data_IF_659111922334
#
_entry.id   IF_659111922334
#
_cell.length_a   1.000
_cell.length_b   1.000
_cell.length_c   1.000
_cell.angle_alpha   90.00
_cell.angle_beta   90.00
_cell.angle_gamma   90.00
#
_symmetry.space_group_name_H-M   'P 1'
#
loop_
_entity.id
_entity.type
_entity.pdbx_description
1 polymer ?
#
# COMPACT_ATOMS: atom_id res chain seq x y z
N UNK A 1 2.20 50.53 44.98
CA UNK A 1 2.19 48.94 46.02
C UNK A 1 3.06 47.58 44.77
N UNK A 2 3.80 47.59 45.23
CA UNK A 2 4.87 46.59 45.76
C UNK A 2 4.81 45.25 45.48
N UNK A 3 5.31 45.04 44.42
CA UNK A 3 5.96 43.22 44.03
C UNK A 3 7.14 43.05 45.06
N UNK A 4 7.47 41.87 45.03
CA UNK A 4 9.03 41.48 45.43
C UNK A 4 9.76 41.14 44.19
N UNK A 5 11.45 41.39 44.30
CA UNK A 5 12.28 41.34 43.50
C UNK A 5 12.68 39.43 44.18
N UNK A 6 13.21 39.18 42.77
CA UNK A 6 13.87 37.74 42.63
C UNK A 6 15.25 37.56 41.95
N UNK A 7 16.13 37.82 43.17
CA UNK A 7 18.00 38.07 42.78
C UNK A 7 18.03 36.97 42.41
N UNK A 8 19.09 37.31 41.00
CA UNK A 8 19.71 36.77 40.28
C UNK A 8 20.62 35.55 41.23
N UNK A 9 20.87 34.69 41.59
CA UNK A 9 21.98 33.75 42.58
C UNK A 9 22.85 33.50 40.34
N UNK A 10 24.12 34.03 40.89
CA UNK A 10 24.96 33.85 40.33
C UNK A 10 25.73 32.74 40.49
N UNK A 11 25.85 31.27 40.12
CA UNK A 11 26.75 30.17 40.03
C UNK A 11 28.03 30.12 38.92
N UNK A 12 28.68 30.87 40.02
CA UNK A 12 30.24 31.29 38.78
C UNK A 12 30.75 29.99 39.41
N UNK A 13 30.88 28.93 38.79
CA UNK A 13 31.58 27.40 39.33
C UNK A 13 32.67 27.57 38.27
N UNK A 14 33.68 27.17 38.79
CA UNK A 14 35.59 27.49 38.65
C UNK A 14 35.60 25.94 37.70
N UNK A 15 36.34 26.54 36.46
CA UNK A 15 36.73 25.54 35.85
C UNK A 15 38.11 24.55 36.32
N UNK A 16 37.74 23.54 36.57
CA UNK A 16 38.24 22.56 37.47
C UNK A 16 39.31 22.16 36.14
N UNK A 17 40.81 21.78 36.31
CA UNK A 17 41.30 21.19 35.16
C UNK A 17 40.87 19.76 35.14
N UNK A 18 40.27 19.43 33.97
CA UNK A 18 40.15 17.89 33.89
C UNK A 18 41.33 17.12 33.89
N UNK A 19 41.62 16.49 34.97
CA UNK A 19 41.85 15.05 35.09
C UNK A 19 41.62 14.45 34.59
N UNK A 20 42.70 13.63 33.35
CA UNK A 20 42.36 12.48 32.43
C UNK A 20 41.52 11.57 33.11
N UNK A 21 40.39 11.00 32.32
CA UNK A 21 39.60 10.09 32.65
C UNK A 21 40.13 8.30 32.51
N UNK A 22 41.03 8.20 33.08
CA UNK A 22 41.77 6.54 33.04
C UNK A 22 40.52 5.87 34.49
N UNK A 23 38.99 5.99 34.13
CA UNK A 23 38.23 5.43 35.29
C UNK A 23 38.18 3.84 34.65
N UNK A 24 38.53 2.62 35.09
CA UNK A 24 37.92 1.48 34.32
C UNK A 24 36.36 1.23 34.09
N UNK A 25 35.25 1.92 35.14
CA UNK A 25 34.09 2.52 34.59
C UNK A 25 33.71 2.88 33.11
N UNK A 26 34.46 3.36 32.62
CA UNK A 26 34.32 3.67 30.48
C UNK A 26 34.63 2.33 29.92
N UNK A 27 35.65 1.34 30.61
CA UNK A 27 35.81 0.28 30.09
C UNK A 27 33.98 -0.68 29.69
N UNK A 28 33.36 -0.42 31.09
CA UNK A 28 32.37 -1.14 31.28
C UNK A 28 31.00 -0.89 30.23
N UNK A 29 31.02 0.85 30.15
CA UNK A 29 29.69 1.17 29.55
C UNK A 29 30.10 0.96 28.13
N UNK A 30 31.24 1.76 27.19
CA UNK A 30 31.75 2.11 26.31
C UNK A 30 32.54 0.53 25.67
N UNK A 31 33.30 -0.03 26.25
CA UNK A 31 34.49 -0.91 26.17
C UNK A 31 35.62 -1.04 25.52
N UNK A 32 35.40 0.80 25.70
CA UNK A 32 37.26 1.22 25.40
C UNK A 32 37.28 2.31 25.71
N UNK A 33 38.63 2.69 25.81
CA UNK A 33 39.36 4.31 26.19
C UNK A 33 38.97 5.21 25.17
N UNK A 34 38.55 6.15 24.67
CA UNK A 34 38.64 6.95 23.58
C UNK A 34 37.21 7.96 23.36
N UNK A 35 37.08 8.88 22.55
CA UNK A 35 36.13 9.89 21.92
C UNK A 35 35.26 8.81 22.31
N UNK A 36 34.05 9.65 22.65
CA UNK A 36 32.51 9.52 22.23
C UNK A 36 32.37 9.40 21.07
N UNK A 37 32.13 8.23 20.22
CA UNK A 37 31.09 8.40 18.85
C UNK A 37 29.85 9.63 18.38
N UNK A 38 29.43 9.78 19.52
CA UNK A 38 28.24 10.68 19.58
C UNK A 38 28.84 11.87 20.01
N UNK A 39 29.39 12.14 20.56
CA UNK A 39 29.42 13.74 21.38
C UNK A 39 30.90 13.91 20.79
N UNK A 40 31.70 13.20 20.81
CA UNK A 40 33.89 13.47 19.75
C UNK A 40 34.38 13.91 21.40
N UNK A 41 33.63 14.49 22.36
CA UNK A 41 33.88 14.93 23.52
C UNK A 41 34.19 13.77 24.92
N UNK A 42 35.43 14.03 25.26
CA UNK A 42 35.25 13.18 26.40
C UNK A 42 34.66 13.24 27.33
N UNK A 43 33.63 12.10 27.64
CA UNK A 43 32.38 12.41 28.86
C UNK A 43 33.08 12.39 30.26
N UNK A 44 33.00 13.41 31.28
CA UNK A 44 33.11 13.18 32.26
C UNK A 44 32.28 12.47 33.45
N UNK A 45 32.53 11.36 33.86
CA UNK A 45 32.00 10.43 34.36
C UNK A 45 30.63 9.08 34.22
N UNK A 46 29.24 9.63 34.40
CA UNK A 46 28.35 8.91 33.48
C UNK A 46 27.45 10.04 32.24
N UNK A 47 27.79 8.59 31.15
CA UNK A 47 27.06 8.93 30.09
C UNK A 47 25.71 8.92 29.78
N UNK A 48 25.40 10.09 29.79
CA UNK A 48 23.62 10.00 29.50
C UNK A 48 23.54 9.84 28.18
N UNK A 49 23.91 9.43 27.46
CA UNK A 49 23.44 9.19 26.58
C UNK A 49 23.29 7.51 26.34
N UNK A 50 24.43 7.01 27.12
CA UNK A 50 24.47 5.92 27.12
C UNK A 50 22.76 5.20 28.57
N UNK A 51 22.92 6.08 29.12
CA UNK A 51 21.92 6.49 30.44
C UNK A 51 20.32 6.20 29.44
N UNK A 52 20.14 7.08 28.62
CA UNK A 52 19.00 7.38 27.74
C UNK A 52 19.01 5.91 26.79
N UNK A 53 19.73 5.93 26.18
CA UNK A 53 19.98 4.65 25.54
C UNK A 53 19.55 3.13 26.18
N UNK A 54 20.24 2.98 27.73
CA UNK A 54 19.65 2.01 28.16
C UNK A 54 18.17 1.68 28.92
N UNK A 55 17.55 2.92 29.19
CA UNK A 55 16.44 3.18 29.44
C UNK A 55 15.34 2.81 28.36
N UNK A 56 15.90 2.94 27.41
CA UNK A 56 14.44 3.05 26.06
C UNK A 56 14.19 1.64 26.25
N UNK A 57 12.84 1.72 25.59
CA UNK A 57 12.10 0.42 25.40
C UNK A 57 11.95 -0.11 23.65
N UNK A 58 13.19 0.12 23.11
CA UNK A 58 13.76 0.29 21.89
C UNK A 58 15.17 -0.20 22.07
N UNK A 59 15.14 -1.91 21.17
CA UNK A 59 16.67 -2.68 21.42
C UNK A 59 17.47 -1.61 20.75
N UNK A 60 18.45 -0.94 20.69
CA UNK A 60 19.71 -0.49 20.24
C UNK A 60 20.87 -1.47 20.07
N UNK A 61 21.31 -1.33 18.51
CA UNK A 61 22.56 -2.14 18.62
C UNK A 61 23.85 -1.22 18.04
N UNK A 62 24.53 -0.97 17.65
CA UNK A 62 25.80 -0.30 17.65
C UNK A 62 26.97 -1.34 16.88
N UNK A 63 27.15 -1.31 15.77
CA UNK A 63 28.48 -1.83 15.01
C UNK A 63 29.61 -0.65 14.88
N UNK A 64 30.94 -1.56 14.99
CA UNK A 64 31.88 -0.74 14.53
C UNK A 64 32.67 -1.60 13.18
N UNK A 65 32.30 -1.24 11.96
CA UNK A 65 32.24 -1.74 10.59
C UNK A 65 33.88 -1.54 10.56
N UNK A 66 34.50 -0.79 11.16
CA UNK A 66 36.13 -0.77 10.61
C UNK A 66 36.82 -1.94 11.57
N UNK A 67 36.21 -2.27 12.78
CA UNK A 67 37.26 -3.24 13.29
C UNK A 67 35.79 -4.58 13.28
N UNK A 68 34.83 -4.88 13.14
CA UNK A 68 34.08 -5.77 12.79
C UNK A 68 33.61 -6.51 13.85
N UNK A 69 33.48 -5.55 14.68
CA UNK A 69 33.17 -5.62 16.55
C UNK A 69 31.57 -5.36 16.74
N UNK A 70 30.44 -5.48 17.50
CA UNK A 70 29.83 -4.39 18.56
C UNK A 70 30.62 -3.35 19.20
N UNK A 71 30.08 -2.28 19.27
CA UNK A 71 30.17 -1.38 19.67
C UNK A 71 29.40 -0.89 20.93
N UNK A 72 28.23 -0.95 20.68
CA UNK A 72 26.85 -0.71 21.86
C UNK A 72 26.09 -1.93 21.72
N UNK A 73 25.35 -2.03 22.49
CA UNK A 73 24.13 -3.17 22.49
C UNK A 73 22.92 -2.96 23.89
N UNK A 74 22.07 -2.44 23.89
CA UNK A 74 21.69 -1.98 24.95
C UNK A 74 20.56 -3.16 25.66
N UNK A 75 20.43 -2.78 26.77
CA UNK A 75 19.89 -4.18 27.72
C UNK A 75 18.46 -4.42 27.31
N UNK A 76 17.84 -3.54 26.54
CA UNK A 76 16.16 -3.99 25.79
C UNK A 76 16.63 -5.30 24.74
N UNK A 77 18.03 -4.68 23.80
CA UNK A 77 18.32 -5.83 22.88
C UNK A 77 18.81 -6.67 23.09
N UNK A 78 19.44 -6.77 24.02
CA UNK A 78 20.49 -8.04 24.55
C UNK A 78 18.99 -9.43 25.45
N UNK A 79 18.31 -8.63 25.84
CA UNK A 79 16.90 -9.49 26.95
C UNK A 79 15.80 -9.57 25.52
N UNK A 80 15.86 -9.26 24.81
CA UNK A 80 15.50 -9.44 23.42
C UNK A 80 15.77 -10.34 22.58
N UNK A 81 17.53 -10.70 22.17
CA UNK A 81 18.29 -11.35 21.47
C UNK A 81 17.74 -13.09 22.59
N UNK A 82 18.34 -12.63 23.77
CA UNK A 82 18.07 -14.21 24.57
C UNK A 82 17.19 -14.45 24.10
N UNK A 83 15.95 -13.87 24.35
CA UNK A 83 14.40 -14.68 24.48
C UNK A 83 14.05 -15.46 23.43
N UNK A 84 15.03 -15.21 22.07
CA UNK A 84 15.04 -16.43 20.89
C UNK A 84 16.42 -16.96 20.90
N UNK A 85 17.16 -17.22 21.90
CA UNK A 85 17.96 -18.16 22.08
C UNK A 85 19.44 -17.57 21.28
N UNK A 86 19.32 -16.24 21.00
CA UNK A 86 20.66 -15.61 20.62
C UNK A 86 21.21 -14.66 21.22
N UNK A 87 22.77 -15.29 21.38
CA UNK A 87 23.98 -14.12 22.00
C UNK A 87 24.37 -13.03 21.27
N UNK A 88 24.14 -12.02 22.07
CA UNK A 88 24.57 -10.41 21.32
C UNK A 88 26.20 -10.46 20.74
N UNK A 89 26.66 -11.74 20.27
CA UNK A 89 28.01 -11.62 19.64
C UNK A 89 27.94 -10.52 18.03
N UNK A 90 28.80 -10.25 17.43
CA UNK A 90 29.07 -9.66 16.20
C UNK A 90 28.50 -10.23 15.38
N UNK A 91 28.67 -11.92 14.97
CA UNK A 91 28.79 -12.49 13.62
C UNK A 91 27.35 -12.58 13.90
N UNK A 92 26.94 -13.23 14.99
CA UNK A 92 25.20 -13.27 14.56
C UNK A 92 24.32 -12.34 14.35
N UNK A 93 24.38 -11.24 14.61
CA UNK A 93 24.01 -9.65 15.03
C UNK A 93 24.40 -9.07 12.98
N UNK A 94 25.63 -9.47 12.68
CA UNK A 94 25.85 -8.60 11.28
C UNK A 94 25.35 -9.60 10.22
N UNK A 95 24.91 -10.78 10.71
CA UNK A 95 24.57 -11.63 9.16
C UNK A 95 23.23 -11.62 9.50
N UNK A 96 22.61 -11.05 10.97
CA UNK A 96 21.10 -11.25 10.92
C UNK A 96 20.79 -9.36 10.24
N UNK A 97 21.13 -8.63 10.86
CA UNK A 97 20.64 -7.44 9.91
C UNK A 97 21.79 -6.22 8.91
N UNK A 98 22.79 -6.83 8.72
CA UNK A 98 24.04 -6.22 8.20
C UNK A 98 23.90 -6.65 6.90
N UNK A 99 22.99 -7.58 6.75
CA UNK A 99 22.91 -8.17 5.04
C UNK A 99 22.99 -7.27 4.07
N UNK A 100 23.84 -7.44 2.94
CA UNK A 100 23.45 -6.57 2.24
C UNK A 100 22.33 -6.21 1.24
N UNK A 101 21.73 -5.33 1.41
CA UNK A 101 20.59 -5.49 0.30
C UNK A 101 21.44 -4.57 -0.81
N UNK A 102 20.90 -4.93 -2.06
CA UNK A 102 21.68 -4.32 -3.78
C UNK A 102 21.26 -2.88 -3.58
N UNK A 103 20.77 -1.92 -2.62
CA UNK A 103 20.44 -0.66 -2.60
C UNK A 103 21.07 0.24 -1.84
N UNK A 104 22.57 0.98 -2.33
CA UNK A 104 22.65 2.51 -1.93
C UNK A 104 21.45 3.29 -1.72
N UNK A 105 21.50 3.70 -0.86
CA UNK A 105 20.60 4.90 -0.32
C UNK A 105 20.63 5.73 1.08
N UNK A 106 19.77 6.34 1.00
CA UNK A 106 19.56 7.31 2.02
C UNK A 106 18.42 7.43 2.36
N UNK A 107 17.29 6.79 1.87
CA UNK A 107 16.10 6.50 2.87
C UNK A 107 15.89 5.34 3.62
N UNK A 108 16.24 5.41 4.68
CA UNK A 108 16.03 3.66 5.46
C UNK A 108 14.45 3.06 5.95
N UNK A 109 14.63 2.61 5.02
CA UNK A 109 12.80 1.19 4.64
C UNK A 109 13.20 0.64 6.42
N UNK A 110 12.22 0.73 6.68
CA UNK A 110 11.96 -0.34 8.37
C UNK A 110 11.43 -1.44 7.58
N UNK A 111 12.85 -2.68 8.22
CA UNK A 111 12.64 -3.91 8.07
C UNK A 111 12.41 -4.68 9.00
N UNK A 112 11.76 -6.07 8.20
CA UNK A 112 11.41 -6.97 9.43
C UNK A 112 12.20 -8.14 8.89
N UNK A 113 12.31 -8.68 10.10
CA UNK A 113 13.19 -9.81 10.61
C UNK A 113 12.43 -11.20 11.68
N UNK A 114 11.97 -12.42 11.06
CA UNK A 114 11.32 -13.04 11.82
C UNK A 114 12.36 -14.11 12.31
N UNK A 115 12.44 -14.71 13.78
CA UNK A 115 13.32 -15.21 14.40
C UNK A 115 12.32 -16.37 15.45
N UNK A 116 11.90 -17.57 14.49
CA UNK A 116 11.49 -18.27 15.34
C UNK A 116 9.67 -18.31 14.87
N UNK A 117 9.56 -17.85 16.36
CA UNK A 117 7.79 -17.56 16.12
C UNK A 117 7.47 -15.75 16.41
N UNK A 118 8.75 -14.91 16.40
CA UNK A 118 8.75 -13.63 16.35
C UNK A 118 9.27 -12.78 15.64
N UNK A 119 8.51 -11.64 15.46
CA UNK A 119 8.40 -10.47 14.51
C UNK A 119 9.18 -9.61 15.01
N UNK A 120 10.31 -9.18 14.18
CA UNK A 120 11.36 -7.48 14.49
C UNK A 120 10.86 -6.86 13.55
N UNK A 121 10.68 -5.85 14.14
CA UNK A 121 11.02 -4.60 13.36
C UNK A 121 12.05 -3.71 13.61
N UNK A 122 12.86 -3.69 12.27
CA UNK A 122 14.25 -2.93 12.46
C UNK A 122 14.44 -1.75 11.03
N UNK A 123 15.53 -0.73 12.16
CA UNK A 123 15.90 0.13 11.00
C UNK A 123 17.30 0.15 11.02
N UNK A 124 17.78 0.61 9.83
CA UNK A 124 19.58 0.53 10.05
C UNK A 124 20.13 2.04 9.53
N UNK A 125 20.38 2.47 10.63
CA UNK A 125 21.92 3.63 9.89
C UNK A 125 23.01 3.34 9.66
N UNK A 126 23.69 4.05 8.83
CA UNK A 126 24.85 3.92 8.66
C UNK A 126 25.82 4.97 8.77
N UNK A 127 26.72 5.38 9.33
CA UNK A 127 27.61 7.17 9.33
C UNK A 127 28.98 6.73 9.28
N UNK A 128 30.03 6.75 8.07
CA UNK A 128 30.96 6.10 8.33
C UNK A 128 31.78 5.16 8.52
N UNK A 129 32.33 4.90 9.54
CA UNK A 129 32.67 3.73 10.06
C UNK A 129 32.02 3.10 11.62
N UNK A 130 30.33 3.60 11.50
CA UNK A 130 29.60 2.73 12.56
C UNK A 130 28.16 2.29 11.65
N UNK A 131 27.75 1.37 11.94
CA UNK A 131 26.36 0.96 11.68
C UNK A 131 25.25 1.01 13.46
N UNK A 132 24.12 1.45 13.19
CA UNK A 132 23.66 1.63 14.44
C UNK A 132 22.15 0.95 13.95
N UNK A 133 21.36 0.12 14.83
CA UNK A 133 20.13 -0.65 14.56
C UNK A 133 18.68 0.05 15.76
N UNK A 134 18.09 0.37 15.11
CA UNK A 134 17.26 0.33 16.41
C UNK A 134 16.06 -1.01 15.05
N UNK A 135 15.67 -2.15 16.91
CA UNK A 135 15.05 -3.16 16.51
C UNK A 135 14.04 -2.99 17.42
N UNK A 136 12.62 -3.60 17.57
CA UNK A 136 11.61 -3.74 18.54
C UNK A 136 10.67 -4.87 17.82
N UNK A 137 10.71 -5.97 19.03
CA UNK A 137 9.13 -6.61 18.84
C UNK A 137 8.06 -6.42 18.49
N UNK A 138 7.74 -6.63 17.19
CA UNK A 138 6.51 -6.28 16.58
C UNK A 138 5.34 -7.46 16.40
N UNK A 139 5.51 -8.65 16.67
CA UNK A 139 4.91 -10.21 17.03
C UNK A 139 3.50 -9.62 17.11
N UNK A 140 3.34 -9.37 18.55
CA UNK A 140 1.94 -8.85 19.11
C UNK A 140 1.40 -7.83 18.15
N UNK A 141 2.01 -6.63 17.39
CA UNK A 141 1.38 -5.61 16.76
C UNK A 141 1.06 -6.50 15.07
N UNK A 142 1.89 -7.17 14.89
CA UNK A 142 1.62 -8.18 13.39
C UNK A 142 0.19 -8.25 13.51
N UNK A 143 0.46 -9.54 14.73
CA UNK A 143 -0.36 -10.76 15.12
C UNK A 143 -2.02 -9.67 14.94
N UNK A 144 -2.01 -8.97 15.74
CA UNK A 144 -3.58 -7.71 15.56
C UNK A 144 -4.05 -7.29 14.73
N UNK A 145 -3.09 -6.32 13.59
CA UNK A 145 -3.09 -6.07 12.30
C UNK A 145 -3.63 -7.25 11.93
N UNK A 146 -3.14 -8.06 11.58
CA UNK A 146 -3.77 -9.56 11.03
C UNK A 146 -5.27 -10.38 11.21
N UNK A 147 -5.27 -10.08 12.75
CA UNK A 147 -6.76 -10.23 13.26
C UNK A 147 -7.59 -9.07 12.40
N UNK A 148 -7.16 -8.06 13.15
CA UNK A 148 -7.76 -6.93 12.47
C UNK A 148 -8.23 -7.20 10.92
N UNK A 149 -7.03 -7.38 10.29
CA UNK A 149 -7.52 -7.69 8.79
C UNK A 149 -8.77 -8.72 8.33
N UNK A 150 -8.24 -9.72 9.06
CA UNK A 150 -9.28 -10.95 9.01
C UNK A 150 -10.52 -10.76 9.24
N UNK A 151 -11.02 -9.42 10.61
CA UNK A 151 -12.14 -9.53 11.44
C UNK A 151 -12.53 -8.71 10.09
N UNK A 152 -12.16 -7.77 9.52
CA UNK A 152 -12.38 -6.83 8.69
C UNK A 152 -13.02 -7.53 7.39
N UNK A 153 -12.01 -7.94 7.19
CA UNK A 153 -12.39 -9.63 5.23
C UNK A 153 -13.75 -9.53 5.66
N UNK A 154 -13.98 -10.63 6.85
CA UNK A 154 -14.99 -11.43 7.74
C UNK A 154 -16.43 -10.75 7.24
N UNK A 155 -16.64 -9.55 7.81
CA UNK A 155 -17.48 -7.89 7.74
C UNK A 155 -17.58 -7.65 6.61
N UNK A 156 -16.44 -7.46 5.92
CA UNK A 156 -17.01 -7.29 4.34
C UNK A 156 -17.85 -8.50 3.84
N UNK A 157 -17.27 -9.73 3.98
CA UNK A 157 -17.54 -10.86 3.38
C UNK A 157 -19.21 -11.02 3.32
N UNK A 158 -19.61 -10.74 4.78
CA UNK A 158 -20.85 -11.00 5.12
C UNK A 158 -22.13 -9.85 4.77
N UNK A 159 -21.40 -8.65 4.71
CA UNK A 159 -21.98 -8.05 3.92
C UNK A 159 -22.16 -8.06 2.66
N UNK A 160 -20.64 -8.43 2.00
CA UNK A 160 -21.41 -8.73 0.53
C UNK A 160 -22.38 -9.91 0.42
N UNK A 161 -22.18 -10.95 0.94
CA UNK A 161 -22.89 -11.62 0.61
C UNK A 161 -24.43 -12.06 1.01
N UNK A 162 -24.79 -10.64 1.90
CA UNK A 162 -26.04 -10.78 2.20
C UNK A 162 -26.65 -9.44 0.71
N UNK A 163 -25.72 -8.73 0.21
CA UNK A 163 -25.92 -7.67 -0.74
C UNK A 163 -26.41 -8.59 -2.19
N UNK A 164 -25.14 -9.65 -1.98
CA UNK A 164 -25.13 -10.48 -3.30
C UNK A 164 -26.65 -11.47 -3.48
N UNK A 165 -26.98 -11.36 -2.55
CA UNK A 165 -28.24 -12.50 -2.09
C UNK A 165 -29.46 -11.54 -2.77
N UNK A 166 -29.39 -10.52 -2.43
CA UNK A 166 -30.35 -9.52 -2.92
C UNK A 166 -30.45 -8.90 -4.04
N UNK A 167 -28.92 -8.57 -4.64
CA UNK A 167 -28.97 -8.15 -6.26
C UNK A 167 -29.23 -9.29 -6.89
N UNK A 168 -28.78 -10.67 -6.56
CA UNK A 168 -29.41 -11.65 -7.88
C UNK A 168 -30.80 -11.89 -7.26
N UNK A 169 -31.43 -12.18 -6.18
CA UNK A 169 -33.12 -12.23 -6.21
C UNK A 169 -33.52 -11.00 -7.25
N UNK A 170 -33.42 -9.85 -7.31
CA UNK A 170 -34.04 -8.72 -7.97
C UNK A 170 -34.17 -9.80 -9.45
N UNK A 171 -33.23 -9.79 -10.39
CA UNK A 171 -33.20 -9.82 -11.72
C UNK A 171 -34.42 -11.61 -11.97
N UNK A 172 -33.87 -12.37 -10.97
CA UNK A 172 -34.53 -13.86 -10.94
C UNK A 172 -35.88 -13.31 -10.54
N UNK A 173 -36.33 -12.83 -9.43
CA UNK A 173 -37.72 -12.53 -9.35
C UNK A 173 -38.38 -11.56 -10.23
N UNK A 174 -37.57 -10.68 -11.29
CA UNK A 174 -38.23 -9.92 -12.07
C UNK A 174 -38.20 -11.06 -13.62
N UNK A 175 -37.63 -12.38 -14.26
CA UNK A 175 -37.72 -13.30 -14.70
C UNK A 175 -39.06 -14.16 -14.46
N UNK A 176 -38.98 -13.98 -13.24
CA UNK A 176 -39.90 -15.33 -12.73
C UNK A 176 -41.96 -14.42 -12.55
N UNK A 177 -41.17 -13.11 -12.22
CA UNK A 177 -42.79 -12.02 -12.76
C UNK A 177 -43.15 -11.97 -14.49
N UNK A 178 -42.40 -12.28 -15.08
CA UNK A 178 -42.17 -12.01 -16.14
C UNK A 178 -42.90 -13.08 -17.53
N UNK A 179 -42.14 -14.44 -16.67
CA UNK A 179 -42.77 -15.62 -17.26
C UNK A 179 -43.85 -16.21 -16.91
N UNK A 180 -44.72 -15.92 -15.81
CA UNK A 180 -45.49 -15.78 -15.28
C UNK A 180 -46.59 -15.04 -15.81
N UNK A 181 -46.50 -14.08 -16.12
CA UNK A 181 -47.45 -13.33 -16.80
C UNK A 181 -47.74 -13.51 -18.37
N UNK A 182 -46.35 -14.18 -19.15
CA UNK A 182 -46.41 -14.60 -20.26
C UNK A 182 -46.90 -15.84 -20.43
N UNK A 183 -46.76 -16.61 -18.98
CA UNK A 183 -47.83 -18.08 -19.13
C UNK A 183 -49.16 -17.64 -18.90
N UNK A 184 -49.76 -16.79 -18.48
CA UNK A 184 -51.80 -16.46 -18.03
C UNK A 184 -51.80 -15.57 -19.24
N UNK A 185 -51.11 -15.96 -20.32
CA UNK A 185 -51.70 -14.52 -21.26
C UNK A 185 -50.72 -15.24 -22.90
N UNK A 186 -50.39 -16.15 -22.79
CA UNK A 186 -49.94 -16.50 -24.04
C UNK A 186 -50.53 -16.68 -25.04
N UNK A 187 -52.11 -16.83 -25.01
CA UNK A 187 -52.99 -17.23 -26.45
C UNK A 187 -53.58 -15.56 -26.44
N UNK A 188 -53.24 -14.64 -25.70
CA UNK A 188 -54.06 -13.26 -26.18
C UNK A 188 -53.13 -12.40 -26.29
N UNK A 189 -51.46 -12.43 -26.19
CA UNK A 189 -50.37 -11.77 -26.44
C UNK A 189 -50.15 -11.66 -27.81
N UNK A 190 -50.24 -10.72 -28.64
CA UNK A 190 -49.09 -10.46 -29.82
C UNK A 190 -47.76 -11.18 -29.73
N UNK A 191 -47.56 -11.38 -31.50
CA UNK A 191 -45.99 -11.95 -31.05
C UNK A 191 -45.16 -10.85 -30.78
N UNK A 192 -45.51 -9.58 -30.77
CA UNK A 192 -44.52 -8.51 -30.81
C UNK A 192 -44.65 -8.41 -29.26
N UNK A 193 -45.00 -8.22 -28.29
CA UNK A 193 -45.48 -8.25 -26.93
C UNK A 193 -44.82 -9.24 -26.11
N UNK A 194 -44.99 -10.59 -26.85
CA UNK A 194 -43.87 -11.86 -26.70
C UNK A 194 -42.61 -11.31 -26.31
N UNK A 195 -41.97 -10.99 -27.67
CA UNK A 195 -40.87 -10.63 -28.17
C UNK A 195 -40.02 -9.80 -26.82
N UNK A 196 -40.75 -8.87 -26.77
CA UNK A 196 -40.83 -7.61 -25.59
C UNK A 196 -40.22 -8.52 -24.03
N UNK A 197 -41.40 -9.53 -23.72
CA UNK A 197 -40.96 -9.90 -22.63
C UNK A 197 -39.83 -11.02 -22.58
N UNK A 198 -39.34 -11.36 -23.55
CA UNK A 198 -38.26 -12.26 -24.10
C UNK A 198 -37.21 -11.22 -23.45
N UNK A 199 -37.14 -9.99 -24.41
CA UNK A 199 -36.02 -9.32 -24.34
C UNK A 199 -35.92 -8.98 -23.13
N UNK A 200 -36.72 -9.03 -22.60
CA UNK A 200 -36.31 -8.41 -21.24
C UNK A 200 -36.01 -9.16 -20.56
N UNK A 201 -36.32 -10.68 -20.17
CA UNK A 201 -35.41 -11.59 -19.93
C UNK A 201 -34.22 -11.54 -19.79
N UNK A 202 -34.21 -12.08 -21.40
CA UNK A 202 -32.35 -12.14 -22.07
C UNK A 202 -31.60 -10.87 -20.99
N UNK A 203 -31.97 -10.04 -20.92
CA UNK A 203 -31.52 -8.79 -19.93
C UNK A 203 -31.53 -9.07 -18.60
N UNK A 204 -31.94 -9.50 -18.30
CA UNK A 204 -32.03 -9.66 -16.91
C UNK A 204 -30.94 -10.83 -16.42
N UNK A 205 -31.31 -12.21 -18.00
CA UNK A 205 -30.05 -12.94 -16.99
C UNK A 205 -28.71 -12.71 -17.52
N UNK A 206 -28.53 -11.62 -18.60
CA UNK A 206 -26.96 -11.03 -18.91
C UNK A 206 -26.51 -10.49 -17.50
N UNK A 207 -27.66 -10.08 -16.76
CA UNK A 207 -27.13 -9.00 -15.59
C UNK A 207 -26.80 -10.04 -14.55
N UNK A 208 -27.73 -10.99 -14.20
CA UNK A 208 -27.10 -11.96 -13.54
C UNK A 208 -25.59 -12.76 -14.17
N UNK A 209 -25.15 -12.72 -14.70
CA UNK A 209 -24.34 -13.35 -15.49
C UNK A 209 -22.78 -12.47 -15.27
N UNK A 210 -22.97 -11.36 -15.13
CA UNK A 210 -22.35 -10.06 -15.29
C UNK A 210 -21.76 -10.31 -13.33
N UNK A 211 -23.13 -10.04 -12.69
CA UNK A 211 -22.63 -10.04 -10.92
C UNK A 211 -22.05 -11.26 -10.83
N UNK A 212 -22.45 -12.85 -11.65
CA UNK A 212 -21.69 -13.98 -11.32
C UNK A 212 -19.80 -13.62 -11.73
N UNK A 213 -19.72 -13.01 -12.69
CA UNK A 213 -18.47 -13.00 -13.25
C UNK A 213 -17.41 -11.53 -12.15
N UNK A 214 -18.30 -10.77 -11.94
CA UNK A 214 -17.78 -9.97 -10.63
C UNK A 214 -17.17 -10.62 -9.22
N UNK A 215 -18.05 -11.63 -9.36
CA UNK A 215 -18.15 -12.36 -7.58
C UNK A 215 -16.86 -12.99 -8.03
N UNK A 216 -16.43 -13.95 -9.22
CA UNK A 216 -15.28 -14.65 -9.70
C UNK A 216 -14.21 -13.64 -9.63
N UNK A 217 -14.45 -12.48 -10.05
CA UNK A 217 -13.29 -11.63 -9.86
C UNK A 217 -12.61 -11.18 -8.91
N UNK A 218 -13.76 -11.22 -8.04
CA UNK A 218 -13.51 -10.67 -6.30
C UNK A 218 -12.52 -11.74 -5.65
N UNK A 219 -12.80 -13.38 -5.95
CA UNK A 219 -12.62 -14.23 -5.02
C UNK A 219 -10.82 -14.70 -6.21
N UNK A 220 -10.66 -14.46 -6.97
CA UNK A 220 -9.96 -14.66 -8.22
C UNK A 220 -8.42 -14.39 -7.57
N UNK A 221 -8.25 -13.16 -6.78
CA UNK A 221 -6.79 -12.95 -6.30
C UNK A 221 -6.75 -12.77 -4.68
N UNK A 222 -7.08 -13.83 -4.21
CA UNK A 222 -7.12 -13.64 -3.04
C UNK A 222 -5.52 -13.74 -2.77
N UNK A 223 -4.65 -13.77 -3.47
CA UNK A 223 -3.04 -14.15 -3.44
C UNK A 223 -2.58 -13.86 -4.74
N UNK A 224 -2.23 -12.50 -4.64
CA UNK A 224 -1.53 -12.21 -6.40
C UNK A 224 -0.26 -12.66 -5.87
N UNK A 225 0.23 -13.13 -7.06
CA UNK A 225 1.37 -13.53 -8.05
C UNK A 225 1.88 -12.56 -7.90
N UNK A 226 2.80 -11.57 -7.01
CA UNK A 226 4.10 -10.71 -7.24
C UNK A 226 4.85 -10.94 -7.84
N UNK A 227 4.65 -10.28 -8.99
CA UNK A 227 6.68 -10.23 -9.88
C UNK A 227 7.09 -8.52 -10.62
N UNK A 228 8.13 -8.84 -10.72
CA UNK A 228 8.50 -7.30 -11.32
C UNK A 228 7.62 -6.75 -12.91
N UNK A 229 6.96 -5.86 -13.02
CA UNK A 229 6.99 -5.25 -13.96
C UNK A 229 6.82 -4.29 -14.49
N UNK A 230 7.35 -4.06 -15.73
CA UNK A 230 7.62 -2.64 -16.54
C UNK A 230 6.47 -1.99 -16.58
N UNK A 231 6.04 -1.14 -15.93
CA UNK A 231 4.58 -0.05 -16.10
C UNK A 231 4.49 0.58 -17.34
N UNK A 232 5.56 1.11 -17.67
CA UNK A 232 5.28 1.88 -18.97
C UNK A 232 4.41 0.85 -19.98
N UNK A 233 5.04 -0.34 -20.30
CA UNK A 233 5.09 -1.28 -21.44
C UNK A 233 3.94 -1.74 -21.10
N UNK A 234 3.50 -1.88 -19.70
CA UNK A 234 1.90 -2.56 -19.23
C UNK A 234 1.54 -1.98 -19.69
N UNK A 235 0.85 -0.88 -19.39
CA UNK A 235 0.07 0.90 -19.89
C UNK A 235 -0.02 1.17 -21.52
N UNK A 236 1.54 0.53 -22.43
CA UNK A 236 1.15 1.01 -23.85
C UNK A 236 0.45 -0.56 -24.45
N UNK A 237 0.69 -1.44 -23.85
CA UNK A 237 -0.10 -2.88 -23.94
C UNK A 237 -1.80 -3.01 -23.33
N UNK A 238 -1.51 -2.14 -22.50
CA UNK A 238 -3.70 -2.16 -22.22
C UNK A 238 -3.77 -0.89 -22.90
N UNK A 239 -3.24 0.10 -23.76
CA UNK A 239 -3.79 1.12 -23.94
C UNK A 239 -3.88 0.51 -26.14
N UNK A 240 -3.09 -0.73 -26.24
CA UNK A 240 -3.74 -1.30 -27.43
C UNK A 240 -4.62 -2.63 -27.88
N UNK A 241 -4.98 -2.96 -26.34
CA UNK A 241 -5.98 -3.52 -26.19
C UNK A 241 -7.16 -3.41 -26.37
N UNK A 242 -7.34 -1.63 -25.15
CA UNK A 242 -8.27 -1.17 -25.88
C UNK A 242 -8.44 -0.25 -26.54
N UNK A 243 -8.00 -0.26 -28.01
CA UNK A 243 -7.76 1.54 -28.73
C UNK A 243 -9.02 1.02 -29.71
N UNK A 244 -8.82 -0.30 -30.09
CA UNK A 244 -10.46 -0.76 -31.54
C UNK A 244 -11.69 -0.60 -30.78
N UNK A 245 -11.93 -1.13 -29.25
CA UNK A 245 -12.88 -0.62 -28.69
C UNK A 245 -13.38 0.73 -28.24
N UNK A 246 -12.71 1.29 -27.59
CA UNK A 246 -12.74 3.05 -28.00
C UNK A 246 -12.86 3.68 -29.22
N UNK A 247 -12.24 3.33 -30.63
CA UNK A 247 -12.55 3.97 -31.77
C UNK A 247 -13.90 3.30 -31.72
N UNK A 248 -14.61 2.14 -31.96
CA UNK A 248 -15.58 1.64 -32.03
C UNK A 248 -16.87 2.40 -31.17
N UNK A 249 -16.78 3.22 -30.39
CA UNK A 249 -17.58 3.89 -29.55
C UNK A 249 -16.80 5.39 -29.44
N UNK A 250 -16.32 5.42 -29.95
CA UNK A 250 -16.24 7.04 -30.86
C UNK A 250 -15.38 8.23 -29.68
N UNK A 251 -14.54 7.35 -28.70
CA UNK A 251 -13.72 7.57 -27.74
C UNK A 251 -12.40 8.04 -28.40
N UNK A 252 -11.93 9.26 -28.50
CA UNK A 252 -10.51 9.71 -28.37
C UNK A 252 -9.73 9.46 -27.31
N UNK A 253 -8.39 8.22 -27.45
CA UNK A 253 -7.62 7.57 -26.84
C UNK A 253 -6.51 8.41 -26.70
N UNK A 254 -5.74 8.94 -25.74
CA UNK A 254 -4.86 9.91 -25.63
C UNK A 254 -3.58 9.03 -24.68
N UNK A 255 -2.33 9.08 -25.06
CA UNK A 255 -1.78 8.52 -23.77
C UNK A 255 -0.31 8.82 -23.76
N UNK A 256 0.28 9.32 -22.49
CA UNK A 256 1.73 10.00 -22.09
C UNK A 256 2.11 8.71 -21.45
N UNK A 257 3.11 8.15 -21.57
CA UNK A 257 4.11 7.51 -20.92
C UNK A 257 5.83 8.33 -20.87
N UNK A 258 5.81 7.59 -19.65
CA UNK A 258 7.39 8.30 -19.38
C UNK A 258 8.31 7.13 -19.48
N UNK A 259 9.57 7.50 -18.64
CA UNK A 259 10.61 6.71 -18.53
C UNK A 259 10.27 5.02 -17.86
N UNK A 260 11.16 4.28 -18.16
CA UNK A 260 10.96 3.21 -17.90
C UNK A 260 10.44 3.09 -16.14
N UNK A 261 9.30 2.61 -15.41
CA UNK A 261 9.65 2.37 -14.00
C UNK A 261 8.99 1.17 -13.72
N UNK A 262 9.35 0.35 -12.84
CA UNK A 262 8.90 -0.80 -12.54
C UNK A 262 8.54 -1.09 -10.97
N UNK A 263 7.42 -2.07 -10.53
CA UNK A 263 6.53 -2.22 -9.84
C UNK A 263 6.76 -3.56 -9.41
N UNK A 264 6.17 -3.70 -7.84
CA UNK A 264 5.81 -5.09 -7.65
C UNK A 264 4.57 -5.80 -7.53
N UNK A 265 3.89 -6.28 -8.68
CA UNK A 265 2.92 -6.36 -8.52
C UNK A 265 2.33 -7.57 -9.63
N UNK A 266 1.11 -8.07 -9.58
CA UNK A 266 0.75 -9.17 -10.37
C UNK A 266 0.00 -8.40 -11.95
N UNK A 267 0.58 -8.47 -13.14
CA UNK A 267 0.08 -8.04 -14.16
C UNK A 267 -1.86 -8.49 -14.48
N UNK A 268 -1.98 -9.76 -14.09
CA UNK A 268 -3.20 -10.22 -14.42
C UNK A 268 -4.28 -9.08 -13.61
N UNK A 269 -4.04 -9.13 -12.29
CA UNK A 269 -4.61 -8.09 -11.11
C UNK A 269 -4.46 -6.96 -11.41
N UNK A 270 -3.41 -6.06 -12.05
CA UNK A 270 -3.25 -5.00 -12.19
C UNK A 270 -4.13 -4.17 -13.66
N UNK A 271 -4.15 -5.62 -14.87
CA UNK A 271 -5.05 -5.45 -15.83
C UNK A 271 -6.69 -5.38 -15.69
N UNK A 272 -7.08 -6.40 -14.81
CA UNK A 272 -7.97 -6.29 -14.22
C UNK A 272 -8.70 -4.96 -13.82
N UNK A 273 -7.68 -4.55 -12.97
CA UNK A 273 -8.23 -2.47 -12.22
C UNK A 273 -8.61 -1.89 -13.57
N UNK A 274 -7.24 -2.03 -14.48
CA UNK A 274 -7.29 -1.16 -15.99
C UNK A 274 -8.25 -1.56 -16.59
N UNK A 275 -9.15 -2.48 -16.82
CA UNK A 275 -10.24 -2.72 -17.30
C UNK A 275 -11.27 -1.95 -16.88
N UNK A 276 -12.10 -2.65 -15.30
CA UNK A 276 -12.88 -1.98 -14.40
C UNK A 276 -13.26 -0.15 -14.43
N UNK A 277 -11.27 0.32 -14.71
CA UNK A 277 -11.81 1.82 -14.90
C UNK A 277 -11.76 2.29 -16.35
N UNK A 278 -11.60 1.45 -17.19
CA UNK A 278 -11.62 2.17 -18.84
C UNK A 278 -13.21 1.43 -19.07
N UNK A 279 -13.78 0.34 -18.24
CA UNK A 279 -15.43 0.15 -18.78
C UNK A 279 -16.17 1.23 -17.83
N UNK A 280 -15.30 2.13 -16.73
CA UNK A 280 -16.35 2.83 -15.95
C UNK A 280 -16.22 4.21 -16.88
N UNK A 281 -14.95 4.90 -17.52
CA UNK A 281 -15.16 6.01 -18.62
C UNK A 281 -14.98 5.76 -19.76
N UNK A 282 -15.44 4.40 -20.83
CA UNK A 282 -16.29 4.16 -21.65
C UNK A 282 -18.11 4.45 -21.50
N UNK A 283 -18.41 4.21 -20.09
CA UNK A 283 -19.75 4.44 -19.93
C UNK A 283 -20.05 5.74 -19.83
N UNK A 284 -19.47 6.52 -18.97
CA UNK A 284 -19.36 7.37 -18.86
C UNK A 284 -19.14 8.89 -20.09
N UNK A 285 -18.55 8.52 -20.99
CA UNK A 285 -18.12 9.03 -22.34
C UNK A 285 -19.36 8.78 -23.70
N UNK A 286 -20.40 7.86 -22.99
CA UNK A 286 -21.28 7.19 -23.76
C UNK A 286 -22.26 8.24 -24.69
N UNK A 287 -22.26 9.44 -23.96
CA UNK A 287 -23.55 10.70 -24.14
C UNK A 287 -22.55 12.18 -24.72
N UNK A 288 -21.29 11.67 -24.76
CA UNK A 288 -20.14 12.99 -25.14
C UNK A 288 -19.96 12.95 -27.02
N UNK A 289 -20.20 13.73 -27.73
CA UNK A 289 -19.52 14.03 -28.78
C UNK A 289 -18.30 14.05 -29.21
N UNK A 290 -17.66 14.87 -28.40
CA UNK A 290 -16.22 14.78 -28.01
C UNK A 290 -15.81 13.97 -26.62
N UNK A 291 -16.09 12.58 -26.86
CA UNK A 291 -15.04 11.41 -25.81
C UNK A 291 -13.84 11.67 -25.93
N UNK A 292 -13.33 12.14 -24.80
CA UNK A 292 -11.78 12.04 -24.57
C UNK A 292 -11.58 11.12 -23.51
N UNK A 293 -10.62 10.21 -23.60
CA UNK A 293 -9.90 9.47 -22.82
C UNK A 293 -8.32 9.30 -22.53
N UNK A 294 -7.67 10.13 -21.57
CA UNK A 294 -6.27 10.00 -21.64
C UNK A 294 -5.60 9.04 -20.13
N UNK A 295 -4.58 8.68 -20.58
CA UNK A 295 -4.14 7.84 -19.97
C UNK A 295 -2.27 8.40 -19.59
N UNK A 296 -2.02 8.58 -18.40
CA UNK A 296 -0.67 9.14 -18.43
C UNK A 296 0.27 7.72 -16.81
N UNK A 297 1.68 8.43 -17.29
CA UNK A 297 2.06 7.70 -16.45
C UNK A 297 2.98 9.16 -15.62
N UNK A 298 3.19 8.69 -14.58
CA UNK A 298 4.17 9.50 -13.73
C UNK A 298 4.85 8.65 -12.32
N UNK A 299 6.21 9.25 -12.44
CA UNK A 299 7.08 8.90 -11.13
C UNK A 299 7.03 9.69 -10.21
N UNK A 300 6.29 9.58 -8.87
CA UNK A 300 6.97 10.83 -7.73
C UNK A 300 7.36 10.46 -6.58
N UNK A 301 8.51 10.50 -6.36
CA UNK A 301 8.88 10.03 -4.61
C UNK A 301 9.09 8.53 -4.42
N UNK A 302 9.44 8.32 -5.66
CA UNK A 302 9.56 6.27 -5.46
C UNK A 302 8.01 5.53 -5.32
N UNK A 303 6.91 6.25 -6.34
CA UNK A 303 5.00 6.24 -6.15
C UNK A 303 5.23 6.34 -7.76
N UNK A 304 4.70 5.54 -8.61
CA UNK A 304 4.19 5.06 -9.97
C UNK A 304 3.00 5.37 -9.82
N UNK A 305 2.89 6.43 -10.52
CA UNK A 305 0.65 7.10 -10.93
C UNK A 305 0.63 6.82 -11.86
N UNK A 306 -0.26 6.09 -12.13
CA UNK A 306 -0.92 5.32 -13.38
C UNK A 306 -2.66 6.29 -13.28
N UNK A 307 -2.39 7.17 -14.39
CA UNK A 307 -3.61 8.48 -13.88
C UNK A 307 -4.49 8.01 -15.48
N UNK A 308 -6.08 8.05 -15.60
CA UNK A 308 -7.16 7.35 -16.22
C UNK A 308 -8.19 8.57 -16.16
N UNK A 309 -8.12 9.90 -17.03
CA UNK A 309 -8.78 10.94 -17.31
C UNK A 309 -9.53 10.65 -17.93
N UNK A 310 -10.98 10.94 -17.95
CA UNK A 310 -12.00 11.25 -18.66
C UNK A 310 -12.44 12.88 -18.80
N UNK A 311 -13.61 13.00 -20.14
CA UNK A 311 -13.90 14.15 -20.13
C UNK A 311 -15.43 14.08 -19.86
N UNK A 312 -15.94 12.72 -19.19
CA UNK A 312 -17.72 12.04 -19.61
C UNK A 312 -18.49 13.09 -18.31
N UNK A 313 -19.22 12.44 -18.08
CA UNK A 313 -20.67 13.33 -17.43
C UNK A 313 -19.98 13.08 -16.00
N UNK A 314 -18.93 12.98 -15.09
CA UNK A 314 -18.46 13.26 -14.01
C UNK A 314 -19.60 12.73 -13.16
N UNK A 315 -19.63 12.80 -11.92
CA UNK A 315 -20.00 12.58 -10.63
C UNK A 315 -20.01 13.65 -9.62
N UNK A 316 -21.30 13.49 -8.60
CA UNK A 316 -21.97 13.91 -7.85
C UNK A 316 -20.96 13.83 -6.51
N UNK A 317 -20.73 15.06 -5.59
CA UNK A 317 -20.00 14.88 -4.30
C UNK A 317 -20.52 13.62 -3.69
N UNK A 318 -21.71 13.44 -3.12
CA UNK A 318 -22.46 12.03 -3.07
C UNK A 318 -21.95 10.67 -3.38
N UNK A 319 -22.09 10.21 -5.08
CA UNK A 319 -21.51 9.52 -5.59
C UNK A 319 -20.22 8.93 -5.11
N UNK A 320 -19.23 10.25 -5.01
CA UNK A 320 -17.81 10.29 -5.48
C UNK A 320 -17.66 9.70 -3.72
N UNK A 321 -18.12 10.14 -2.50
CA UNK A 321 -18.28 9.58 -1.05
C UNK A 321 -18.79 7.92 -1.12
N UNK A 322 -19.33 7.73 -1.64
CA UNK A 322 -19.95 6.08 -2.13
C UNK A 322 -19.80 5.48 -2.75
N UNK A 323 -18.74 5.72 -3.85
CA UNK A 323 -18.21 5.09 -5.02
C UNK A 323 -17.30 3.57 -5.01
N UNK A 324 -16.81 3.76 -3.46
CA UNK A 324 -16.17 1.92 -2.99
C UNK A 324 -16.72 1.38 -1.78
N UNK A 325 -18.64 1.80 -1.74
CA UNK A 325 -19.37 0.77 -1.25
C UNK A 325 -19.63 -0.41 -2.24
N UNK A 326 -19.85 -1.37 -1.92
CA UNK A 326 -20.00 -2.53 -2.62
C UNK A 326 -21.60 -2.11 -3.03
N UNK A 327 -22.07 -2.90 -4.27
CA UNK A 327 -23.08 -2.67 -4.91
C UNK A 327 -23.59 -1.20 -5.30
N UNK A 328 -22.78 -0.20 -5.04
CA UNK A 328 -23.21 1.09 -5.34
C UNK A 328 -23.03 1.14 -6.66
N UNK A 329 -24.22 2.04 -7.55
CA UNK A 329 -23.82 2.13 -8.78
C UNK A 329 -25.03 3.23 -9.14
N UNK A 330 -24.73 3.95 -10.09
CA UNK A 330 -25.83 4.83 -10.84
C UNK A 330 -25.76 4.51 -12.50
N UNK A 331 -25.68 2.78 -12.45
CA UNK A 331 -25.82 2.41 -14.08
C UNK A 331 -26.78 1.17 -13.88
N UNK A 332 -27.85 1.29 -14.77
CA UNK A 332 -28.98 0.27 -14.74
C UNK A 332 -28.46 -1.23 -15.10
N UNK A 333 -27.25 -1.26 -15.93
CA UNK A 333 -26.22 -2.80 -15.75
C UNK A 333 -25.35 -2.97 -14.72
N UNK A 334 -24.91 -1.96 -13.90
CA UNK A 334 -23.50 -1.96 -13.47
C UNK A 334 -24.08 -2.79 -12.30
N UNK A 335 -23.18 -3.63 -11.87
CA UNK A 335 -22.81 -3.93 -10.68
C UNK A 335 -22.30 -3.60 -9.05
N UNK A 336 -21.80 -2.29 -9.13
CA UNK A 336 -21.38 -1.58 -8.41
C UNK A 336 -19.87 -2.16 -7.94
N UNK A 337 -19.51 -3.23 -8.03
CA UNK A 337 -18.21 -4.14 -7.57
C UNK A 337 -17.09 -3.85 -7.72
N UNK A 338 -17.03 -3.13 -9.57
CA UNK A 338 -15.77 -2.86 -9.60
C UNK A 338 -14.55 -2.14 -9.60
N UNK A 339 -14.94 -0.83 -8.93
CA UNK A 339 -14.34 -0.15 -8.26
C UNK A 339 -14.10 -1.11 -6.72
N UNK A 340 -14.35 -1.57 -5.92
CA UNK A 340 -14.50 -2.38 -4.74
C UNK A 340 -13.35 -3.14 -5.01
N UNK A 341 -13.43 -3.93 -5.70
CA UNK A 341 -12.39 -5.29 -6.42
C UNK A 341 -11.21 -4.02 -6.55
N UNK A 342 -11.27 -3.27 -7.61
CA UNK A 342 -9.79 -2.18 -7.84
C UNK A 342 -9.51 -1.86 -6.79
N UNK A 343 -10.01 -1.47 -5.51
CA UNK A 343 -9.33 -0.72 -4.46
C UNK A 343 -8.38 -2.17 -3.67
N UNK A 344 -9.52 -3.21 -3.54
CA UNK A 344 -8.56 -4.20 -2.84
C UNK A 344 -8.18 -5.26 -3.93
N UNK A 345 -7.56 -4.98 -4.92
CA UNK A 345 -6.66 -5.81 -5.63
C UNK A 345 -5.40 -4.85 -5.59
N UNK A 346 -5.27 -3.54 -5.41
CA UNK A 346 -3.96 -2.49 -5.53
C UNK A 346 -3.81 -2.67 -4.38
N UNK A 347 -4.39 -2.86 -2.87
CA UNK A 347 -4.37 -2.66 -2.00
C UNK A 347 -3.29 -3.82 -1.36
N UNK A 348 -3.43 -5.43 -2.12
CA UNK A 348 -2.73 -6.26 -2.04
C UNK A 348 -1.39 -6.33 -2.84
N UNK A 349 -1.28 -5.16 -3.38
CA UNK A 349 0.24 -5.00 -4.11
C UNK A 349 0.83 -4.03 -3.77
N UNK A 350 0.25 -3.66 -2.48
CA UNK A 350 0.57 -2.03 -1.91
C UNK A 350 0.22 -1.14 -2.33
N UNK A 351 -0.64 -0.60 -3.12
CA UNK A 351 -1.06 0.44 -4.36
C UNK A 351 -2.26 0.73 -3.38
N UNK A 352 -2.66 1.97 -4.23
CA UNK A 352 -3.82 2.64 -3.79
C UNK A 352 -4.86 3.51 -4.81
N UNK A 353 -6.01 3.52 -4.69
CA UNK A 353 -6.65 4.24 -5.24
C UNK A 353 -7.35 5.62 -5.03
N UNK A 354 -7.21 7.06 -5.98
CA UNK A 354 -8.29 8.11 -5.66
C UNK A 354 -8.91 8.37 -6.87
N UNK A 355 -10.12 9.09 -6.23
CA UNK A 355 -10.77 9.73 -7.47
C UNK A 355 -11.02 11.10 -7.38
N UNK A 356 -10.72 11.76 -8.24
CA UNK A 356 -11.28 13.59 -8.42
C UNK A 356 -12.43 13.01 -9.45
N UNK A 357 -13.60 13.96 -9.17
CA UNK A 357 -14.73 14.10 -10.20
C UNK A 357 -15.49 15.25 -9.77
N UNK A 358 -15.93 15.82 -11.04
CA UNK A 358 -16.93 16.76 -10.77
C UNK A 358 -17.96 16.60 -12.13
N UNK A 359 -18.91 16.68 -11.52
CA UNK A 359 -20.66 16.49 -12.04
C UNK A 359 -20.18 17.23 -13.82
N UNK A 360 -20.75 17.10 -14.85
CA UNK A 360 -20.06 17.84 -15.95
C UNK A 360 -19.13 17.97 -16.61
N UNK A 361 -18.19 17.56 -15.65
CA UNK A 361 -16.54 18.08 -16.70
C UNK A 361 -15.77 16.85 -16.30
N UNK A 362 -16.10 15.50 -16.33
CA UNK A 362 -15.07 14.55 -16.44
C UNK A 362 -15.10 13.32 -14.86
N UNK A 363 -14.03 12.82 -14.76
CA UNK A 363 -13.61 11.84 -13.72
C UNK A 363 -12.03 11.79 -14.00
N UNK A 364 -11.13 11.92 -12.78
CA UNK A 364 -9.99 11.56 -12.69
C UNK A 364 -9.49 10.44 -12.13
N UNK A 365 -9.40 9.01 -12.63
CA UNK A 365 -8.88 8.11 -10.76
C UNK A 365 -7.55 7.71 -11.52
N UNK A 366 -6.74 7.89 -10.21
CA UNK A 366 -5.67 7.78 -10.08
C UNK A 366 -5.06 6.47 -8.99
N UNK A 367 -3.71 5.45 -9.94
CA UNK A 367 -3.73 4.38 -9.52
C UNK A 367 -2.60 4.39 -8.87
N UNK A 368 -1.82 4.11 -8.01
CA UNK A 368 -0.32 4.68 -7.28
C UNK A 368 0.09 3.38 -6.75
N UNK A 369 1.20 3.18 -7.18
CA UNK A 369 1.77 1.92 -6.92
C UNK A 369 3.27 2.23 -6.19
N UNK A 370 3.98 1.47 -5.19
CA UNK A 370 5.41 1.65 -4.89
C UNK A 370 6.06 1.35 -6.21
N UNK A 371 7.06 2.50 -6.79
CA UNK A 371 8.55 1.23 -6.59
C UNK A 371 9.49 0.69 -6.60
N UNK A 372 9.52 -0.65 -7.51
CA UNK A 372 10.15 -1.23 -6.97
C UNK A 372 11.93 -0.77 -7.57
N UNK A 373 13.00 -0.33 -6.84
CA UNK A 373 13.80 0.07 -6.84
C UNK A 373 14.72 -0.80 -7.79
N UNK A 374 14.98 -0.15 -9.22
CA UNK A 374 15.70 -0.84 -10.54
C UNK A 374 17.10 -1.58 -9.79
N UNK A 375 17.27 -3.01 -9.80
CA UNK A 375 18.36 -3.53 -9.64
C UNK A 375 18.70 -3.29 -11.43
N UNK A 376 19.85 -2.59 -11.27
CA UNK A 376 20.40 -2.41 -12.35
C UNK A 376 21.38 -3.47 -12.74
N UNK A 377 21.00 -4.21 -13.90
CA UNK A 377 21.75 -5.33 -13.93
C UNK A 377 23.15 -4.86 -14.67
N UNK A 378 24.88 -5.35 -14.18
CA UNK A 378 25.39 -4.91 -14.60
C UNK A 378 25.40 -4.91 -16.34
N UNK A 379 26.04 -4.03 -16.60
CA UNK A 379 26.23 -3.56 -18.17
C UNK A 379 27.83 -4.48 -18.02
N UNK A 380 27.53 -5.56 -18.86
CA UNK A 380 28.32 -6.43 -19.90
C UNK A 380 29.44 -5.84 -20.47
N UNK A 381 30.36 -5.15 -20.27
CA UNK A 381 31.25 -4.48 -21.07
C UNK A 381 31.95 -5.28 -22.09
#
# INVERSE_FOLDING_TARGET
MCGPDVRSAGITKEVGQARGCESEAWVTICGRAGPCPISRTPCPGECIYADVMESQRLGVVIFDLGRSSLYFVNRYARDLLRSVGREPDYETLSGLLLAPTAEGDNDHPARTLQIGSRLFGYTLYRARSFAWIYVRDITTKARLESIAEAVETMNNIGYVFAAVRHELGNPINSIKAALSVLGANLDTYSRETVAEYVDRMVSEVARVENLLRSLKSFSAYERPALQRVEIGAFVEEFARFVTEDARKNGIRLEIATWSPCWAMCDPRALQQVMLNLYANASDALRQRDDAELRITLANRDGIIIICMADNGVGMSELEVKHLFQPFFTTKESGTGLGLVISRKLLAKMGGTITVDSMEGRGTRIQVSLPESSAYRAPQHE
#
